data_IF_391349025724
#
_entry.id   IF_391349025724
#
_cell.length_a   1.000
_cell.length_b   1.000
_cell.length_c   1.000
_cell.angle_alpha   90.00
_cell.angle_beta   90.00
_cell.angle_gamma   90.00
#
_symmetry.space_group_name_H-M   'P 1'
#
loop_
_entity.id
_entity.type
_entity.pdbx_description
1 polymer ?
#
# COMPACT_ATOMS: atom_id res chain seq x y z
N UNK A 1 -1.93 25.41 -25.46
CA UNK A 1 -1.43 25.11 -24.19
C UNK A 1 -3.13 25.00 -23.78
N UNK A 2 -3.70 24.54 -23.94
CA UNK A 2 -4.95 24.22 -23.12
C UNK A 2 -5.00 23.80 -21.77
N UNK A 3 -5.75 24.75 -20.89
CA UNK A 3 -5.61 24.66 -19.50
C UNK A 3 -6.74 24.13 -19.41
N UNK A 4 -6.86 22.84 -19.03
CA UNK A 4 -8.26 21.95 -18.55
C UNK A 4 -8.82 23.14 -17.34
N UNK A 5 -8.97 23.82 -17.39
CA UNK A 5 -10.01 24.27 -16.38
C UNK A 5 -11.54 23.55 -16.07
N UNK A 6 -11.10 22.68 -14.88
CA UNK A 6 -12.66 21.93 -14.70
C UNK A 6 -13.34 22.77 -14.08
N UNK A 7 -14.23 23.55 -14.49
CA UNK A 7 -15.43 24.45 -14.04
C UNK A 7 -16.28 23.05 -13.39
N UNK A 8 -15.65 22.44 -12.42
CA UNK A 8 -16.70 21.72 -11.22
C UNK A 8 -17.72 22.40 -10.66
N UNK A 9 -18.86 22.09 -11.29
CA UNK A 9 -20.23 22.48 -11.53
C UNK A 9 -20.14 22.93 -9.52
N UNK A 10 -20.97 24.07 -9.15
CA UNK A 10 -21.05 24.16 -7.66
C UNK A 10 -22.28 23.30 -7.18
N UNK A 11 -21.86 21.45 -7.31
CA UNK A 11 -22.83 21.20 -6.32
C UNK A 11 -21.87 20.86 -4.99
N UNK A 12 -21.90 21.26 -4.06
CA UNK A 12 -21.72 20.73 -2.58
C UNK A 12 -21.60 19.07 -2.75
N UNK A 13 -19.97 18.70 -2.61
CA UNK A 13 -20.22 17.63 -2.06
C UNK A 13 -20.72 16.96 -0.37
N UNK A 14 -21.96 15.83 -0.82
CA UNK A 14 -22.91 15.58 0.04
C UNK A 14 -22.45 14.16 0.64
N UNK A 15 -22.80 14.12 2.11
CA UNK A 15 -22.96 12.67 2.34
C UNK A 15 -21.55 11.35 1.65
N UNK A 16 -21.06 10.94 1.35
CA UNK A 16 -19.85 9.93 1.34
C UNK A 16 -18.96 11.18 0.21
N UNK A 17 -19.53 11.44 -1.32
CA UNK A 17 -18.84 12.43 -1.55
C UNK A 17 -17.39 13.21 -0.81
N UNK A 18 -17.53 13.39 0.36
CA UNK A 18 -16.68 14.20 1.64
C UNK A 18 -15.50 13.48 1.65
N UNK A 19 -15.76 11.89 1.40
CA UNK A 19 -14.72 10.88 1.72
C UNK A 19 -13.26 11.01 0.72
N UNK A 20 -13.21 11.88 -0.26
CA UNK A 20 -12.62 11.93 -1.70
C UNK A 20 -12.36 13.24 -1.93
N UNK A 21 -12.79 14.47 -1.28
CA UNK A 21 -12.65 15.84 -1.79
C UNK A 21 -11.21 15.92 -1.44
N UNK A 22 -10.36 17.12 -2.15
CA UNK A 22 -9.00 17.41 -1.94
C UNK A 22 -8.74 17.99 -0.21
N UNK A 23 -10.06 18.93 0.19
CA UNK A 23 -10.14 19.24 1.62
C UNK A 23 -9.58 18.42 2.76
N UNK A 24 -9.89 16.91 2.44
CA UNK A 24 -9.86 15.83 3.40
C UNK A 24 -8.36 15.32 3.68
N UNK A 25 -7.79 15.93 2.58
CA UNK A 25 -5.84 15.37 2.52
C UNK A 25 -5.48 16.92 3.14
N UNK A 26 -5.96 17.95 3.43
CA UNK A 26 -5.37 18.75 4.01
C UNK A 26 -5.49 18.54 5.82
N UNK A 27 -6.83 17.86 5.91
CA UNK A 27 -7.05 17.68 7.32
C UNK A 27 -6.40 16.64 7.72
N UNK A 28 -5.56 15.45 6.73
CA UNK A 28 -4.97 14.11 7.11
C UNK A 28 -3.77 14.75 7.36
N UNK A 29 -3.40 15.87 6.55
CA UNK A 29 -1.88 16.22 6.65
C UNK A 29 -1.45 17.07 7.95
N UNK A 30 -2.74 17.66 8.39
CA UNK A 30 -2.78 18.72 9.69
C UNK A 30 -2.29 17.29 10.41
N UNK A 31 -2.83 16.59 10.65
CA UNK A 31 -3.15 15.60 11.57
C UNK A 31 -1.62 14.94 11.68
N UNK A 32 -1.09 14.09 10.68
CA UNK A 32 0.39 13.85 10.27
C UNK A 32 1.42 14.73 10.81
N UNK A 33 1.38 16.14 11.03
CA UNK A 33 2.37 17.20 11.20
C UNK A 33 2.09 17.65 12.85
N UNK A 34 0.99 17.80 13.13
CA UNK A 34 0.36 18.21 14.89
C UNK A 34 0.23 17.06 15.70
N UNK A 35 0.15 15.81 15.40
CA UNK A 35 -0.35 14.87 16.25
C UNK A 35 0.83 14.14 16.71
N UNK A 36 0.66 13.60 17.86
CA UNK A 36 2.76 12.96 18.34
C UNK A 36 1.65 11.90 18.71
N UNK A 37 0.13 11.52 19.06
CA UNK A 37 -0.24 10.04 18.63
C UNK A 37 0.07 9.38 17.86
N UNK A 38 0.67 8.14 18.14
CA UNK A 38 1.07 7.28 17.46
C UNK A 38 -0.46 6.65 16.39
N UNK A 39 -1.68 6.16 16.93
CA UNK A 39 -2.39 5.81 16.80
C UNK A 39 -3.27 7.06 15.40
N UNK A 40 -3.26 8.22 15.82
CA UNK A 40 -3.51 9.03 15.21
C UNK A 40 -3.19 9.40 14.11
N UNK A 41 -1.40 8.99 13.95
CA UNK A 41 -0.59 8.95 13.16
C UNK A 41 -1.13 8.16 12.13
N UNK A 42 -0.89 6.52 12.63
CA UNK A 42 -1.20 5.21 11.60
C UNK A 42 -2.56 5.53 10.74
N UNK A 43 -3.93 5.97 11.47
CA UNK A 43 -5.06 6.24 11.35
C UNK A 43 -4.87 7.31 10.07
N UNK A 44 -4.18 8.28 10.24
CA UNK A 44 -4.33 9.37 9.17
C UNK A 44 -3.45 8.85 7.78
N UNK A 45 -2.33 8.14 8.60
CA UNK A 45 -1.91 7.43 7.36
C UNK A 45 -2.01 6.64 6.08
N UNK A 46 -3.02 5.60 7.12
CA UNK A 46 -3.99 4.46 6.57
C UNK A 46 -5.62 5.02 5.91
N UNK A 47 -5.79 6.18 5.96
CA UNK A 47 -6.29 7.13 5.06
C UNK A 47 -6.33 7.80 4.11
N UNK A 48 -4.94 8.34 4.14
CA UNK A 48 -4.57 8.77 2.67
C UNK A 48 -3.93 7.26 1.90
N UNK A 49 -3.76 6.29 2.55
CA UNK A 49 -3.34 5.37 1.87
C UNK A 49 -4.64 4.50 1.01
N UNK A 50 -5.95 4.50 1.72
CA UNK A 50 -6.86 4.04 1.35
C UNK A 50 -7.64 4.64 -0.11
N UNK A 51 -7.67 6.20 0.23
CA UNK A 51 -7.84 7.40 -0.54
C UNK A 51 -7.03 7.40 -1.67
N UNK A 52 -5.49 6.89 -1.69
CA UNK A 52 -4.40 7.26 -2.86
C UNK A 52 -4.77 5.82 -3.53
N UNK A 53 -5.53 4.60 -2.80
CA UNK A 53 -4.83 2.95 -3.90
C UNK A 53 -6.21 2.91 -5.23
N UNK A 54 -5.68 2.23 -6.06
CA UNK A 54 -6.59 1.96 -7.51
C UNK A 54 -6.55 2.94 -8.30
N UNK A 55 -7.04 2.69 -9.79
CA UNK A 55 -6.63 3.67 -10.67
C UNK A 55 -7.95 4.26 -11.02
N UNK A 56 -8.46 4.59 -10.02
CA UNK A 56 -9.84 5.83 -10.33
C UNK A 56 -9.71 6.80 -10.37
N UNK A 57 -10.65 8.15 -10.92
CA UNK A 57 -10.20 9.31 -11.27
C UNK A 57 -10.02 10.05 -9.77
N UNK A 58 -10.69 9.72 -9.15
CA UNK A 58 -10.37 10.58 -7.75
C UNK A 58 -8.70 10.03 -6.70
N UNK A 59 -8.45 8.61 -6.87
CA UNK A 59 -7.20 8.66 -6.28
C UNK A 59 -5.91 9.22 -7.19
N UNK A 60 -6.32 9.44 -8.57
CA UNK A 60 -5.20 10.30 -9.42
C UNK A 60 -5.36 11.24 -8.35
N UNK A 61 -6.70 12.06 -8.54
CA UNK A 61 -6.43 13.66 -7.97
C UNK A 61 -6.40 13.55 -6.11
N UNK A 62 -6.08 12.67 -5.51
CA UNK A 62 -5.61 12.55 -4.39
C UNK A 62 -4.31 12.18 -4.10
N UNK A 63 -3.73 11.84 -5.25
CA UNK A 63 -1.97 11.25 -5.19
C UNK A 63 -1.48 12.83 -5.46
N UNK A 64 -2.27 13.07 -6.88
CA UNK A 64 -1.63 15.09 -7.22
C UNK A 64 -2.09 15.91 -6.25
N UNK A 65 -2.98 16.03 -5.45
CA UNK A 65 -3.29 16.40 -4.50
C UNK A 65 -2.37 16.94 -3.03
N UNK A 66 -2.16 15.31 -2.69
CA UNK A 66 -0.88 14.96 -1.76
C UNK A 66 0.47 15.76 -1.86
N UNK A 67 0.92 15.62 -3.10
CA UNK A 67 2.34 16.19 -3.09
C UNK A 67 2.03 17.88 -3.65
N UNK A 68 0.96 18.76 -4.50
CA UNK A 68 0.69 19.99 -3.86
C UNK A 68 1.19 20.60 -2.86
N UNK A 69 -0.22 19.82 -1.52
CA UNK A 69 -0.27 20.42 -0.36
C UNK A 69 1.60 19.86 0.44
N UNK A 70 2.41 19.67 -0.44
CA UNK A 70 3.80 18.48 0.11
C UNK A 70 3.66 17.83 1.34
N UNK A 71 2.40 17.02 0.81
CA UNK A 71 2.39 16.23 2.30
C UNK A 71 3.58 14.05 1.80
N UNK A 72 3.86 14.85 0.42
CA UNK A 72 5.06 13.46 0.37
C UNK A 72 6.34 14.13 1.29
N UNK A 73 7.04 15.14 1.77
CA UNK A 73 8.14 15.34 2.75
C UNK A 73 7.62 14.67 4.09
N UNK A 74 6.05 15.45 4.16
CA UNK A 74 5.81 14.53 6.07
C UNK A 74 5.64 13.46 5.78
N UNK A 75 5.17 12.75 4.66
CA UNK A 75 4.97 11.29 5.08
C UNK A 75 6.22 10.10 5.29
N UNK A 76 7.84 11.09 4.33
CA UNK A 76 9.20 10.21 4.54
C UNK A 76 9.54 10.75 5.62
N UNK A 77 9.46 12.33 6.58
CA UNK A 77 9.99 12.25 7.85
C UNK A 77 9.18 11.26 8.67
N UNK A 78 7.77 10.88 9.00
CA UNK A 78 7.25 9.67 9.57
C UNK A 78 7.69 8.23 9.30
N UNK A 79 9.01 8.07 8.37
CA UNK A 79 9.41 7.04 8.42
C UNK A 79 10.42 6.89 9.63
N UNK A 80 10.97 7.56 9.89
CA UNK A 80 11.59 7.65 10.95
C UNK A 80 11.09 7.75 12.14
N UNK A 81 9.85 7.49 12.25
CA UNK A 81 8.86 7.33 13.27
C UNK A 81 9.46 5.87 14.41
N UNK A 82 9.34 5.74 15.64
CA UNK A 82 9.74 4.61 16.27
C UNK A 82 8.83 3.64 16.68
N UNK A 83 7.44 4.19 16.21
CA UNK A 83 5.96 3.21 16.13
C UNK A 83 6.25 1.89 14.55
N UNK A 84 6.21 1.01 14.90
CA UNK A 84 6.42 0.07 13.57
C UNK A 84 5.02 0.58 12.47
N UNK A 85 3.65 0.30 13.59
CA UNK A 85 2.46 0.64 13.02
C UNK A 85 2.70 2.30 11.80
N UNK A 86 2.92 3.27 12.45
CA UNK A 86 3.37 4.19 11.32
C UNK A 86 4.11 3.92 10.61
N UNK A 87 5.33 3.38 10.89
CA UNK A 87 6.06 3.35 9.32
C UNK A 87 5.86 2.16 8.29
N UNK A 88 4.88 1.80 9.00
CA UNK A 88 4.23 0.48 7.95
C UNK A 88 2.87 1.40 7.11
N UNK A 89 2.17 2.10 7.91
CA UNK A 89 1.34 2.65 7.16
C UNK A 89 1.67 3.74 5.79
N UNK A 90 2.26 4.57 6.50
CA UNK A 90 3.36 5.31 6.11
C UNK A 90 4.19 4.82 4.60
N UNK A 91 4.66 3.58 4.70
CA UNK A 91 5.32 3.18 3.65
C UNK A 91 4.33 2.89 2.55
N UNK A 92 3.27 1.99 2.76
CA UNK A 92 2.06 1.61 2.14
C UNK A 92 1.33 2.68 1.75
N UNK A 93 1.66 3.79 2.07
CA UNK A 93 0.90 5.35 1.76
C UNK A 93 1.83 5.75 0.66
N UNK A 94 2.91 6.06 0.76
CA UNK A 94 3.97 5.90 -0.38
C UNK A 94 3.94 5.31 -1.45
N UNK A 95 3.75 4.35 -1.39
CA UNK A 95 4.08 3.00 -2.06
C UNK A 95 2.81 3.39 -2.85
N UNK A 96 1.45 3.46 -2.81
CA UNK A 96 0.05 3.85 -3.29
C UNK A 96 0.43 5.21 -4.15
N UNK A 97 0.79 6.53 -3.37
CA UNK A 97 1.31 7.77 -3.99
C UNK A 97 2.15 7.66 -4.99
N UNK A 98 3.19 6.76 -5.25
CA UNK A 98 4.21 6.72 -6.08
C UNK A 98 3.87 6.09 -7.72
N UNK A 99 2.60 5.41 -7.87
CA UNK A 99 2.05 5.03 -8.49
C UNK A 99 1.66 6.19 -10.01
N UNK A 100 1.59 7.63 -9.35
CA UNK A 100 1.67 9.02 -10.11
C UNK A 100 3.38 9.06 -10.37
N UNK A 101 3.63 8.88 -11.80
CA UNK A 101 4.76 8.96 -11.66
C UNK A 101 5.69 9.95 -11.66
N UNK A 102 4.63 11.47 -11.43
CA UNK A 102 5.51 12.64 -10.71
C UNK A 102 6.19 12.48 -9.06
N UNK A 103 5.08 11.75 -8.81
CA UNK A 103 5.24 11.29 -7.25
C UNK A 103 6.67 10.37 -7.05
N UNK A 104 6.33 9.40 -8.21
CA UNK A 104 7.44 8.15 -7.89
C UNK A 104 9.12 9.23 -8.14
N UNK A 105 9.10 10.31 -9.24
CA UNK A 105 10.32 10.67 -9.41
C UNK A 105 10.60 11.44 -7.92
N UNK A 106 9.79 12.23 -7.92
CA UNK A 106 10.21 12.89 -6.07
C UNK A 106 10.61 12.20 -5.33
N UNK A 107 9.75 11.30 -4.98
CA UNK A 107 9.82 10.25 -4.03
C UNK A 107 11.58 9.16 -3.88
N UNK A 108 11.56 8.64 -5.09
CA UNK A 108 13.10 8.56 -5.81
C UNK A 108 14.14 9.17 -5.66
N UNK A 109 13.70 10.44 -5.35
CA UNK A 109 14.94 11.56 -5.22
C UNK A 109 15.57 11.65 -3.44
N UNK A 110 14.55 11.77 -2.75
CA UNK A 110 14.82 12.36 -1.19
C UNK A 110 14.45 10.72 -0.16
N UNK A 111 13.57 10.53 -0.58
CA UNK A 111 13.10 9.26 0.41
C UNK A 111 13.61 8.05 0.12
N UNK A 112 14.65 8.06 -0.71
CA UNK A 112 15.32 6.70 -0.87
C UNK A 112 16.37 6.17 0.32
N UNK A 113 16.73 6.99 0.67
CA UNK A 113 17.85 6.90 2.07
C UNK A 113 16.94 6.92 3.20
N UNK A 114 15.92 7.15 3.41
CA UNK A 114 14.82 7.10 4.86
C UNK A 114 14.40 5.52 4.49
N UNK A 115 13.83 4.69 3.41
CA UNK A 115 13.42 3.70 2.86
C UNK A 115 14.70 2.69 3.41
N UNK A 116 15.78 2.83 2.98
CA UNK A 116 16.80 1.95 2.86
C UNK A 116 17.27 1.29 4.41
N UNK A 117 17.33 3.08 5.08
CA UNK A 117 17.87 3.22 6.38
C UNK A 117 16.92 2.28 7.38
N UNK A 118 15.41 1.80 6.70
CA UNK A 118 14.35 1.21 7.71
C UNK A 118 14.67 -0.23 7.81
N UNK A 119 15.41 -0.56 5.94
CA UNK A 119 16.10 -2.20 6.48
C UNK A 119 16.42 -2.44 7.20
N UNK A 120 16.15 -4.08 7.62
CA UNK A 120 17.24 -4.68 8.39
C UNK A 120 18.59 -5.03 7.75
N UNK A 121 19.71 -5.24 8.26
CA UNK A 121 21.23 -5.16 7.84
C UNK A 121 21.46 -6.64 8.46
N UNK A 122 21.10 -7.25 8.06
CA UNK A 122 21.49 -8.75 8.24
C UNK A 122 22.01 -9.76 9.44
N UNK A 123 23.44 -9.15 9.63
CA UNK A 123 24.16 -9.50 11.23
C UNK A 123 24.28 -8.07 12.59
N UNK A 124 23.01 -7.01 11.64
CA UNK A 124 22.81 -6.11 13.13
C UNK A 124 21.70 -5.89 13.71
N UNK A 125 21.42 -6.47 14.61
CA UNK A 125 19.68 -6.12 14.82
C UNK A 125 19.11 -4.69 14.10
N UNK A 126 18.18 -4.99 13.88
CA UNK A 126 17.61 -3.45 12.91
C UNK A 126 17.63 -2.05 13.37
N UNK A 127 17.90 -1.01 13.41
CA UNK A 127 18.39 0.01 13.84
C UNK A 127 17.06 0.14 14.65
N UNK A 128 15.72 -0.10 13.95
CA UNK A 128 14.80 -0.61 14.69
C UNK A 128 13.63 -1.85 14.47
N UNK A 129 13.50 -2.48 15.58
CA UNK A 129 12.70 -3.83 16.00
C UNK A 129 11.60 -3.60 14.97
N UNK A 130 11.36 -3.28 13.52
CA UNK A 130 10.03 -3.32 12.65
C UNK A 130 9.70 -5.62 12.69
N UNK A 131 8.41 -4.82 12.62
CA UNK A 131 8.14 -6.56 12.31
C UNK A 131 8.10 -7.12 10.88
N UNK A 132 7.86 -8.15 10.16
CA UNK A 132 7.70 -8.65 9.16
C UNK A 132 7.14 -7.85 7.91
N UNK A 133 5.74 -8.05 8.39
CA UNK A 133 5.09 -7.30 7.34
C UNK A 133 5.28 -5.80 7.01
N UNK A 134 6.03 -4.80 8.19
CA UNK A 134 6.68 -3.65 7.57
C UNK A 134 7.54 -3.62 7.02
N UNK A 135 9.19 -4.43 7.25
CA UNK A 135 9.61 -5.39 6.11
C UNK A 135 9.31 -5.11 4.72
N UNK A 136 8.65 -5.91 4.92
CA UNK A 136 7.90 -6.23 3.26
C UNK A 136 7.19 -4.92 2.66
N UNK A 137 6.23 -4.39 3.51
CA UNK A 137 5.60 -3.43 3.22
C UNK A 137 6.85 -2.29 2.45
N UNK A 138 8.37 -1.67 3.16
CA UNK A 138 9.56 -0.89 2.53
C UNK A 138 9.71 -1.63 1.34
N UNK A 139 10.33 -3.01 1.63
CA UNK A 139 10.74 -3.74 0.00
C UNK A 139 9.96 -3.61 -0.97
N UNK A 140 8.12 -3.88 -0.61
CA UNK A 140 7.28 -3.45 -1.97
C UNK A 140 7.24 -1.90 -2.16
N UNK A 141 7.31 -1.12 -1.17
CA UNK A 141 7.56 0.20 -1.73
C UNK A 141 8.52 0.95 -2.72
N UNK A 142 10.06 0.36 -1.99
CA UNK A 142 11.20 0.39 -2.65
C UNK A 142 11.03 -0.13 -4.23
N UNK A 143 10.21 -1.33 -4.78
CA UNK A 143 9.78 -2.09 -5.68
C UNK A 143 9.25 -1.56 -6.56
N UNK A 144 8.15 -0.84 -6.07
CA UNK A 144 7.43 0.36 -6.80
C UNK A 144 7.83 1.69 -7.27
N UNK A 145 9.02 1.84 -6.13
CA UNK A 145 9.62 3.45 -6.44
C UNK A 145 10.73 2.69 -7.84
N UNK A 146 11.22 1.91 -7.90
CA UNK A 146 12.01 1.89 -8.82
C UNK A 146 11.99 0.94 -10.41
N UNK A 147 10.60 0.45 -10.19
CA UNK A 147 10.46 -0.29 -11.41
C UNK A 147 9.36 1.33 -12.18
N UNK A 148 10.14 0.61 -13.64
CA UNK A 148 10.43 1.61 -14.30
C UNK A 148 11.16 2.85 -14.61
N UNK A 149 12.18 3.16 -13.58
CA UNK A 149 12.77 4.46 -13.18
C UNK A 149 14.26 4.03 -12.95
N UNK A 150 14.93 4.06 -14.26
CA UNK A 150 16.75 3.76 -14.02
C UNK A 150 17.32 4.71 -13.14
N UNK A 151 16.64 5.85 -12.82
CA UNK A 151 16.99 7.18 -12.14
C UNK A 151 16.80 6.63 -10.82
N UNK A 152 15.79 6.31 -10.07
CA UNK A 152 15.06 6.22 -8.91
C UNK A 152 16.03 4.58 -8.50
N UNK A 153 16.58 3.80 -9.73
CA UNK A 153 17.22 2.57 -9.23
C UNK A 153 18.82 2.61 -9.23
N UNK A 154 19.12 4.48 -9.89
CA UNK A 154 20.64 4.41 -9.51
C UNK A 154 20.58 5.08 -7.67
N UNK A 155 19.43 6.08 -7.64
CA UNK A 155 19.30 6.63 -6.36
C UNK A 155 19.14 5.65 -5.53
N UNK A 156 18.73 4.48 -5.44
CA UNK A 156 18.79 3.12 -4.64
C UNK A 156 19.92 2.81 -4.54
N UNK A 157 21.00 2.20 -5.62
CA UNK A 157 22.30 2.05 -5.57
C UNK A 157 23.02 2.99 -4.33
N UNK A 158 23.03 4.54 -4.96
CA UNK A 158 23.79 5.48 -4.29
C UNK A 158 23.70 5.63 -2.65
N UNK A 159 22.38 4.82 -2.17
CA UNK A 159 22.01 4.60 -1.02
C UNK A 159 22.23 3.56 0.32
N UNK A 160 22.99 2.89 -0.57
CA UNK A 160 23.73 1.80 -0.32
C UNK A 160 23.01 0.36 0.01
N UNK A 161 21.71 0.29 -0.51
CA UNK A 161 20.92 -0.35 -0.32
C UNK A 161 20.93 -2.17 -1.19
N UNK A 162 21.89 -2.25 -2.10
CA UNK A 162 22.24 -3.28 -2.72
C UNK A 162 23.09 -4.42 -1.29
N UNK A 163 23.30 -3.94 -0.72
CA UNK A 163 24.04 -4.62 0.38
C UNK A 163 23.03 -5.16 1.11
N UNK A 164 22.25 -4.62 1.93
CA UNK A 164 20.83 -4.59 2.76
C UNK A 164 20.19 -6.14 1.55
N UNK A 165 19.79 -5.69 0.78
CA UNK A 165 19.05 -6.11 0.05
C UNK A 165 19.63 -7.71 -0.37
N UNK A 166 20.86 -7.99 -0.64
CA UNK A 166 21.60 -9.18 -0.53
C UNK A 166 21.27 -9.86 0.14
N UNK A 167 21.60 -9.40 2.00
CA UNK A 167 21.83 -9.81 2.92
C UNK A 167 20.51 -10.23 3.19
N UNK A 168 19.25 -9.65 3.44
CA UNK A 168 17.68 -9.93 3.56
C UNK A 168 17.80 -11.27 2.57
N UNK A 169 17.55 -11.24 1.10
CA UNK A 169 17.46 -12.25 0.49
C UNK A 169 18.24 -13.69 0.52
N UNK A 170 19.37 -13.25 1.40
CA UNK A 170 20.26 -14.74 1.64
C UNK A 170 19.85 -15.13 2.67
N UNK A 171 20.01 -14.37 4.11
CA UNK A 171 19.85 -14.85 5.45
C UNK A 171 18.64 -14.53 6.21
N UNK A 172 17.38 -13.95 5.34
CA UNK A 172 15.95 -13.62 6.09
C UNK A 172 15.70 -15.48 6.27
N UNK A 173 14.65 -15.31 7.49
CA UNK A 173 14.19 -16.40 7.97
C UNK A 173 12.50 -16.38 7.06
N UNK A 174 12.41 -15.15 7.07
CA UNK A 174 10.95 -14.81 5.99
C UNK A 174 11.02 -15.31 4.47
N UNK A 175 9.99 -16.23 4.20
CA UNK A 175 9.87 -16.61 2.33
C UNK A 175 9.19 -15.06 1.73
N UNK A 176 8.77 -14.07 2.88
CA UNK A 176 8.10 -12.81 2.04
C UNK A 176 9.30 -12.05 1.91
N UNK A 177 9.88 -11.48 2.79
CA UNK A 177 11.13 -10.72 2.56
C UNK A 177 11.56 -11.20 1.75
N UNK A 178 12.51 -12.65 1.48
CA UNK A 178 13.69 -12.96 0.70
C UNK A 178 12.88 -12.78 -0.81
N UNK A 179 11.46 -13.16 -0.75
CA UNK A 179 10.63 -12.86 -2.63
C UNK A 179 10.65 -11.45 -2.98
N UNK A 180 10.53 -10.22 -1.78
CA UNK A 180 10.15 -8.80 -2.06
C UNK A 180 11.68 -8.12 -2.19
N UNK A 181 12.65 -8.83 -1.91
CA UNK A 181 14.09 -8.59 -1.82
C UNK A 181 14.85 -8.58 -3.11
N UNK A 182 14.50 -9.95 -3.67
CA UNK A 182 14.89 -10.57 -4.62
C UNK A 182 14.24 -10.13 -5.91
N UNK A 183 13.15 -9.16 -5.69
CA UNK A 183 12.03 -8.52 -6.79
C UNK A 183 12.79 -7.17 -6.87
N UNK A 184 13.10 -6.69 -6.00
CA UNK A 184 13.42 -5.39 -6.18
C UNK A 184 15.45 -5.39 -6.85
N UNK A 185 15.63 -6.36 -6.55
CA UNK A 185 16.97 -6.85 -7.13
C UNK A 185 17.02 -7.18 -8.11
N UNK A 186 16.22 -8.43 -8.98
CA UNK A 186 16.05 -8.27 -10.25
C UNK A 186 15.29 -7.09 -11.18
N UNK A 187 15.16 -6.10 -10.52
CA UNK A 187 14.59 -5.08 -11.13
C UNK A 187 15.41 -4.21 -11.34
N UNK A 188 16.66 -3.52 -10.60
CA UNK A 188 18.03 -2.96 -9.94
C UNK A 188 18.74 -4.07 -11.69
N UNK A 189 19.04 -4.87 -11.75
CA UNK A 189 19.51 -5.89 -12.62
C UNK A 189 19.18 -6.21 -14.13
N UNK A 190 17.93 -5.70 -14.22
CA UNK A 190 17.21 -5.61 -15.41
C UNK A 190 17.74 -4.49 -16.41
N UNK A 191 18.04 -3.58 -15.23
CA UNK A 191 18.96 -1.84 -15.92
C UNK A 191 19.95 -2.15 -16.73
N UNK A 192 20.26 -2.34 -17.68
CA UNK A 192 21.49 -2.46 -18.08
C UNK A 192 22.72 -1.97 -18.43
N UNK A 193 22.05 -0.26 -17.85
CA UNK A 193 22.91 0.43 -17.60
C UNK A 193 23.81 0.78 -16.46
N UNK A 194 22.93 0.34 -16.04
CA UNK A 194 24.05 0.12 -14.06
C UNK A 194 24.61 -1.04 -14.01
N UNK A 195 24.26 -2.08 -15.05
CA UNK A 195 25.17 -3.29 -14.19
C UNK A 195 26.68 -3.30 -14.35
N UNK A 196 27.22 -2.34 -15.05
CA UNK A 196 28.63 -1.62 -14.94
C UNK A 196 28.82 -1.06 -13.42
N UNK A 197 28.34 -0.19 -13.12
CA UNK A 197 28.33 0.26 -11.96
C UNK A 197 28.35 -1.09 -10.76
N UNK A 198 27.32 -1.58 -10.76
CA UNK A 198 27.22 -2.54 -9.85
C UNK A 198 28.50 -3.43 -9.49
N UNK A 199 28.87 -4.02 -10.95
CA UNK A 199 30.26 -5.27 -11.39
C UNK A 199 31.47 -4.12 -10.89
N UNK A 200 31.51 -2.81 -10.99
CA UNK A 200 33.10 -2.34 -9.94
C UNK A 200 32.60 -2.25 -8.81
N UNK A 201 31.36 -2.39 -8.08
CA UNK A 201 31.06 -2.40 -6.86
C UNK A 201 32.15 -3.90 -6.36
N UNK A 202 31.73 -4.85 -7.12
CA UNK A 202 32.05 -6.34 -6.60
C UNK A 202 30.69 -7.19 -6.82
N UNK A 203 29.33 -6.63 -7.14
CA UNK A 203 28.66 -7.84 -7.46
C UNK A 203 28.21 -7.88 -8.96
N UNK A 204 27.45 -9.20 -8.91
CA UNK A 204 27.84 -10.02 -10.10
C UNK A 204 26.31 -10.32 -10.09
N UNK A 205 25.62 -11.33 -11.21
CA UNK A 205 24.43 -11.91 -11.42
C UNK A 205 24.00 -13.02 -10.64
N UNK A 206 24.53 -14.01 -9.39
CA UNK A 206 24.30 -14.84 -9.31
C UNK A 206 23.71 -13.72 -7.79
N UNK A 207 24.27 -12.61 -7.23
CA UNK A 207 23.72 -11.83 -6.37
C UNK A 207 22.09 -11.59 -6.24
N UNK A 208 21.82 -11.95 -7.29
CA UNK A 208 20.28 -10.94 -8.02
C UNK A 208 19.54 -12.20 -8.55
N UNK A 209 19.76 -13.11 -8.09
CA UNK A 209 19.21 -14.51 -8.75
C UNK A 209 18.20 -14.53 -7.74
N UNK A 210 17.07 -15.39 -7.20
CA UNK A 210 16.30 -15.97 -6.30
C UNK A 210 16.84 -16.66 -5.78
N UNK A 211 17.17 -17.02 -4.51
CA UNK A 211 17.04 -18.03 -3.64
C UNK A 211 16.41 -19.24 -3.80
N UNK A 212 17.21 -20.68 -4.48
CA UNK A 212 16.36 -21.36 -4.94
C UNK A 212 16.64 -21.98 -3.48
N UNK A 213 15.24 -21.74 -2.54
CA UNK A 213 15.22 -23.21 -1.45
C UNK A 213 15.44 -24.37 -1.55
N UNK A 214 16.72 -24.93 -1.89
CA UNK A 214 16.37 -26.33 -2.48
C UNK A 214 15.66 -27.09 -0.78
N UNK A 215 14.28 -27.42 -1.39
CA UNK A 215 13.96 -28.80 -0.24
C UNK A 215 15.03 -29.77 -0.26
N UNK A 216 15.55 -30.43 0.75
CA UNK A 216 16.46 -31.31 0.35
C UNK A 216 15.51 -32.51 -0.16
N UNK A 217 15.81 -33.40 -1.62
CA UNK A 217 14.99 -34.33 -2.03
C UNK A 217 15.73 -35.68 -1.55
N UNK A 218 15.06 -35.82 -0.61
CA UNK A 218 14.68 -37.33 -0.44
C UNK A 218 15.14 -38.22 -1.37
N UNK A 219 16.82 -38.64 -1.36
CA UNK A 219 17.18 -39.67 -2.62
C UNK A 219 16.81 -41.32 -2.24
N UNK A 220 16.23 -41.53 -3.12
CA UNK A 220 15.96 -42.82 -3.23
C UNK A 220 15.76 -43.35 -4.43
N UNK A 221 17.15 -44.06 -5.31
CA UNK A 221 17.02 -44.82 -6.21
C UNK A 221 16.86 -46.47 -6.10
N UNK A 222 16.12 -47.07 -7.18
CA UNK A 222 15.81 -48.38 -7.21
C UNK A 222 14.54 -48.90 -7.62
N UNK A 223 14.62 -49.66 -8.88
CA UNK A 223 13.12 -50.01 -9.74
C UNK A 223 12.89 -51.23 -8.95
N UNK A 224 11.60 -51.44 -9.41
CA UNK A 224 10.76 -52.60 -9.44
C UNK A 224 10.66 -53.86 -8.67
N UNK A 225 9.52 -54.51 -8.37
CA UNK A 225 8.99 -55.54 -8.00
C UNK A 225 7.43 -55.51 -8.21
N UNK A 226 6.73 -56.45 -8.66
CA UNK A 226 5.43 -56.80 -9.12
C UNK A 226 4.53 -57.57 -8.49
N UNK A 227 2.99 -57.90 -8.37
CA UNK A 227 1.80 -58.07 -7.72
C UNK A 227 1.15 -58.07 -6.64
N UNK A 228 -0.04 -58.19 -6.72
CA UNK A 228 -1.15 -58.13 -7.17
C UNK A 228 -2.74 -57.83 -6.83
N UNK A 229 -3.31 -57.81 -7.26
CA UNK A 229 -5.06 -58.23 -7.36
C UNK A 229 -5.61 -57.29 -5.72
N UNK A 230 -6.54 -56.62 -5.58
CA UNK A 230 -7.70 -56.47 -5.86
C UNK A 230 -8.76 -55.47 -6.46
N UNK A 231 -8.92 -55.12 -7.53
CA UNK A 231 -9.98 -53.74 -8.36
C UNK A 231 -11.65 -54.77 -7.82
N UNK A 232 -12.47 -54.03 -8.06
CA UNK A 232 -13.11 -53.32 -9.17
C UNK A 232 -13.44 -52.42 -9.42
N UNK A 233 -13.12 -51.97 -10.80
CA UNK A 233 -13.02 -51.73 -12.28
C UNK A 233 -14.96 -51.24 -11.97
N UNK A 234 -15.62 -50.36 -12.83
CA UNK A 234 -15.15 -49.54 -13.61
C UNK A 234 -16.34 -48.42 -14.29
N UNK A 235 -16.32 -47.61 -15.04
CA UNK A 235 -15.72 -47.87 -16.15
C UNK A 235 -16.30 -46.08 -16.74
N UNK A 236 -15.07 -44.81 -17.35
CA UNK A 236 -15.21 -44.57 -18.83
C UNK A 236 -16.07 -43.56 -18.95
N UNK A 237 -15.74 -42.62 -19.11
CA UNK A 237 -14.84 -42.28 -20.59
C UNK A 237 -14.90 -40.75 -20.53
N UNK A 238 -13.33 -40.06 -21.09
CA UNK A 238 -13.15 -39.97 -22.22
C UNK A 238 -13.23 -38.42 -23.12
N UNK A 239 -12.39 -37.45 -23.18
CA UNK A 239 -12.07 -36.39 -24.33
C UNK A 239 -11.38 -35.64 -24.20
N UNK A 240 -10.24 -36.24 -25.15
CA UNK A 240 -9.07 -35.44 -25.69
C UNK A 240 -8.93 -33.74 -25.85
N UNK A 241 -7.50 -33.64 -25.06
CA UNK A 241 -7.28 -31.85 -25.11
C UNK A 241 -6.76 -31.42 -26.57
N UNK A 242 -6.36 -30.41 -26.73
CA UNK A 242 -5.71 -29.16 -27.08
C UNK A 242 -5.82 -28.26 -28.44
N UNK A 243 -5.72 -26.95 -28.15
CA UNK A 243 -5.51 -26.14 -29.26
C UNK A 243 -6.42 -25.38 -29.92
N UNK A 244 -6.52 -23.91 -29.93
CA UNK A 244 -5.97 -22.90 -30.52
C UNK A 244 -6.50 -20.96 -29.80
N UNK A 245 -5.22 -21.03 -30.45
CA UNK A 245 -5.84 -19.02 -30.54
C UNK A 245 -6.17 -19.24 -31.83
N UNK A 246 -6.83 -17.59 -31.45
CA UNK A 246 -7.51 -16.69 -32.61
C UNK A 246 -7.91 -15.32 -31.44
N UNK A 247 -7.15 -14.39 -31.95
CA UNK A 247 -7.75 -12.72 -31.85
C UNK A 247 -8.87 -12.27 -32.62
N UNK A 248 -9.87 -11.94 -31.78
CA UNK A 248 -10.51 -10.69 -32.50
C UNK A 248 -10.77 -9.60 -31.80
N UNK A 249 -9.87 -8.17 -32.70
CA UNK A 249 -10.59 -6.68 -32.07
C UNK A 249 -11.68 -6.28 -32.59
N UNK A 250 -11.68 -5.45 -32.05
CA UNK A 250 -13.15 -3.80 -32.57
C UNK A 250 -14.51 -4.12 -32.02
N UNK A 251 -15.07 -3.27 -30.90
CA UNK A 251 -14.56 -1.43 -30.75
C UNK A 251 -16.02 -1.23 -30.35
N UNK A 252 -16.04 -0.26 -28.93
CA UNK A 252 -17.23 1.02 -28.76
C UNK A 252 -18.89 0.77 -29.42
N UNK A 253 -19.24 0.51 -28.21
CA UNK A 253 -20.27 1.82 -27.92
C UNK A 253 -20.90 2.31 -26.19
N UNK A 254 -20.84 2.55 -25.44
CA UNK A 254 -21.32 2.42 -24.04
C UNK A 254 -22.44 4.09 -24.27
N UNK A 255 -23.22 3.85 -24.64
CA UNK A 255 -24.30 5.03 -24.55
C UNK A 255 -25.51 4.20 -23.32
N UNK A 256 -26.13 5.13 -22.45
CA UNK A 256 -27.41 5.03 -21.62
C UNK A 256 -27.23 4.24 -20.41
N UNK A 257 -27.19 4.93 -19.44
CA UNK A 257 -27.07 4.98 -17.92
C UNK A 257 -28.68 3.98 -17.91
N UNK A 258 -28.54 3.13 -16.88
CA UNK A 258 -29.54 2.67 -15.83
C UNK A 258 -28.93 2.34 -14.78
N UNK A 259 -29.77 3.00 -13.74
CA UNK A 259 -30.30 2.47 -12.68
C UNK A 259 -30.46 1.29 -12.00
N UNK A 260 -29.55 0.14 -11.23
CA UNK A 260 -29.45 -0.90 -10.59
C UNK A 260 -31.33 -0.62 -9.29
N UNK A 261 -32.11 -1.13 -10.02
CA UNK A 261 -33.56 -1.40 -8.62
C UNK A 261 -33.38 -2.03 -7.56
N UNK A 262 -33.67 -1.34 -6.54
CA UNK A 262 -33.68 -2.36 -5.66
C UNK A 262 -34.74 -3.11 -5.37
N UNK A 263 -35.43 -4.02 -4.05
CA UNK A 263 -36.06 -4.77 -3.69
C UNK A 263 -36.42 -5.74 -4.98
N UNK A 264 -36.78 -6.89 -4.17
CA UNK A 264 -37.08 -8.02 -2.90
C UNK A 264 -37.18 -9.16 -3.70
N UNK A 265 -36.86 -10.39 -2.28
CA UNK A 265 -37.68 -11.80 -2.72
C UNK A 265 -36.36 -12.68 -2.24
N UNK A 266 -36.86 -12.96 -1.24
CA UNK A 266 -36.52 -14.18 -0.07
C UNK A 266 -35.28 -15.06 -0.17
N UNK A 267 -34.70 -15.35 1.29
CA UNK A 267 -34.32 -16.65 1.53
C UNK A 267 -33.92 -17.28 1.01
N UNK A 268 -32.46 -18.70 1.42
CA UNK A 268 -32.68 -19.18 1.89
C UNK A 268 -30.77 -19.82 1.85
N UNK A 269 -30.07 -19.96 3.19
CA UNK A 269 -28.37 -21.05 3.28
C UNK A 269 -27.52 -19.65 3.29
N UNK A 270 -27.10 -19.43 4.11
CA UNK A 270 -25.56 -19.65 4.47
C UNK A 270 -25.19 -19.69 5.90
N UNK A 271 -25.72 -20.64 6.60
CA UNK A 271 -25.22 -21.04 7.80
C UNK A 271 -24.55 -21.79 7.71
N UNK A 272 -23.15 -21.78 8.17
CA UNK A 272 -21.84 -22.16 8.55
C UNK A 272 -20.75 -21.58 9.13
N UNK A 273 -21.15 -21.58 10.77
CA UNK A 273 -19.38 -20.71 11.79
C UNK A 273 -19.67 -21.70 12.48
N UNK A 274 -18.63 -22.41 12.96
CA UNK A 274 -18.14 -23.66 14.43
C UNK A 274 -18.33 -23.45 15.37
N UNK A 275 -19.45 -24.18 16.52
CA UNK A 275 -19.56 -24.01 17.87
C UNK A 275 -18.71 -24.38 18.25
N UNK A 276 -17.39 -23.91 19.21
CA UNK A 276 -16.64 -23.73 19.95
C UNK A 276 -16.13 -23.15 21.19
N UNK A 277 -16.58 -23.15 22.20
CA UNK A 277 -16.37 -22.37 23.78
C UNK A 277 -17.30 -21.64 24.47
N UNK A 278 -17.99 -22.48 25.40
CA UNK A 278 -18.19 -23.05 26.10
C UNK A 278 -18.36 -21.89 27.36
N UNK A 279 -19.86 -21.66 27.97
CA UNK A 279 -20.22 -21.61 29.55
C UNK A 279 -19.91 -20.33 30.33
N UNK A 280 -20.38 -19.58 30.27
CA UNK A 280 -20.36 -18.42 31.41
C UNK A 280 -21.96 -17.79 31.76
N UNK A 281 -23.12 -18.49 32.22
CA UNK A 281 -24.30 -17.93 32.62
C UNK A 281 -24.11 -17.50 33.99
N UNK A 282 -24.46 -16.20 34.03
CA UNK A 282 -25.29 -15.84 35.16
C UNK A 282 -25.61 -14.06 34.64
N UNK A 283 -26.78 -14.88 35.07
CA UNK A 283 -28.52 -13.52 35.43
C UNK A 283 -28.43 -12.08 34.72
N UNK A 284 -29.70 -11.79 34.17
CA UNK A 284 -30.57 -10.18 34.46
C UNK A 284 -30.65 -9.91 35.49
N UNK A 285 -30.43 -8.49 35.13
CA UNK A 285 -30.66 -7.72 36.46
C UNK A 285 -31.10 -6.25 35.08
N UNK A 286 -32.44 -5.53 35.36
CA UNK A 286 -32.39 -4.60 35.07
C UNK A 286 -31.73 -3.65 35.42
N UNK A 287 -31.54 -2.18 34.89
CA UNK A 287 -31.10 -0.79 35.44
C UNK A 287 -30.99 0.15 34.58
N UNK A 288 -32.33 1.30 34.51
CA UNK A 288 -32.50 2.45 33.81
C UNK A 288 -31.25 3.28 34.10
N UNK A 289 -31.02 4.39 32.80
CA UNK A 289 -30.10 5.30 33.12
C UNK A 289 -29.49 5.63 31.70
N UNK A 290 -29.27 6.82 31.06
CA UNK A 290 -30.14 8.22 31.04
C UNK A 290 -29.72 8.62 30.08
N UNK A 291 -30.23 9.35 29.53
CA UNK A 291 -30.73 10.62 28.17
C UNK A 291 -30.42 12.09 28.52
N UNK A 292 -29.10 12.29 28.65
CA UNK A 292 -28.56 13.56 28.10
C UNK A 292 -27.27 13.79 28.24
N UNK A 293 -26.39 14.78 27.55
CA UNK A 293 -26.34 15.70 27.15
C UNK A 293 -25.20 15.59 25.64
N UNK A 294 -25.73 16.11 24.22
CA UNK A 294 -24.86 16.30 23.28
C UNK A 294 -24.80 17.92 23.02
N UNK A 295 -23.60 18.31 23.94
CA UNK A 295 -23.24 19.55 23.10
C UNK A 295 -23.09 19.96 21.68
N UNK A 296 -23.39 21.32 21.09
CA UNK A 296 -22.79 21.12 19.73
C UNK A 296 -20.80 21.48 19.13
N UNK A 297 -20.07 20.92 18.89
CA UNK A 297 -19.19 21.35 18.46
C UNK A 297 -19.03 22.18 17.13
N UNK A 298 -20.50 23.25 17.04
CA UNK A 298 -19.91 23.71 15.68
C UNK A 298 -20.18 25.95 16.49
N UNK A 299 -19.84 25.90 18.00
CA UNK A 299 -19.55 27.23 18.31
C UNK A 299 -18.11 26.95 18.34
N UNK A 300 -16.90 26.23 18.50
CA UNK A 300 -15.60 26.80 18.95
C UNK A 300 -14.86 26.65 17.57
N UNK A 301 -15.46 26.68 16.26
CA UNK A 301 -14.84 26.32 15.24
C UNK A 301 -14.93 28.12 14.15
N UNK A 302 -16.19 28.40 14.62
CA UNK A 302 -16.00 30.15 14.45
C UNK A 302 -15.32 31.02 14.91
N UNK A 303 -15.48 30.89 16.61
CA UNK A 303 -14.50 32.15 17.03
C UNK A 303 -13.37 31.70 17.16
N UNK A 304 -12.40 30.34 16.83
CA UNK A 304 -11.51 30.43 16.75
C UNK A 304 -10.40 30.85 15.21
N UNK A 305 -11.88 31.18 14.06
CA UNK A 305 -11.25 31.45 13.15
C UNK A 305 -11.29 33.22 12.67
N UNK A 306 -12.23 33.67 14.07
CA UNK A 306 -12.56 35.16 13.92
C UNK A 306 -10.91 35.59 14.99
N UNK A 307 -10.65 35.46 15.61
CA UNK A 307 -9.41 35.56 16.43
C UNK A 307 -8.03 35.73 15.60
N UNK A 308 -8.09 34.50 14.64
CA UNK A 308 -6.42 34.60 13.80
C UNK A 308 -7.00 35.13 12.63
N UNK A 309 -8.18 36.29 12.16
CA UNK A 309 -8.26 37.22 11.58
C UNK A 309 -8.12 38.95 11.92
N UNK A 310 -8.25 39.19 13.50
CA UNK A 310 -7.87 40.26 13.97
C UNK A 310 -6.43 40.72 13.96
N UNK A 311 -5.48 39.78 13.85
CA UNK A 311 -3.97 39.95 14.26
C UNK A 311 -3.43 39.93 13.30
N UNK A 312 -3.65 39.70 11.81
CA UNK A 312 -2.65 40.08 10.73
C UNK A 312 -2.51 41.39 10.63
N UNK A 313 -0.72 42.03 9.78
CA UNK A 313 -0.42 42.87 9.63
C UNK A 313 -0.91 43.66 8.32
N UNK A 314 -1.21 45.23 8.38
CA UNK A 314 -1.69 45.98 7.26
C UNK A 314 -1.16 45.62 5.83
N UNK A 315 -0.54 44.59 5.73
CA UNK A 315 -0.25 44.88 4.09
C UNK A 315 -1.12 42.95 3.72
N UNK A 316 -1.73 42.20 3.89
CA UNK A 316 -2.57 41.00 3.78
C UNK A 316 -3.98 40.91 3.69
N UNK A 317 -4.56 42.29 3.68
CA UNK A 317 -6.13 42.13 3.14
C UNK A 317 -6.65 42.90 1.64
N UNK A 318 -5.79 42.56 1.12
CA UNK A 318 -6.49 42.27 -0.68
C UNK A 318 -5.75 41.25 -1.18
N UNK A 319 -7.15 39.86 -1.06
CA UNK A 319 -7.15 39.38 -2.24
C UNK A 319 -8.55 38.32 -1.46
N UNK A 320 -10.26 38.60 -1.81
CA UNK A 320 -11.28 38.15 -0.82
C UNK A 320 -12.27 38.57 -2.08
N UNK A 321 -12.24 39.40 -3.21
CA UNK A 321 -13.51 38.85 -3.95
C UNK A 321 -13.61 38.01 -4.80
#
# INVERSE_FOLDING_TARGET
RSCVRFSMSQKTAEGFELLYQPEVVRLYLSLLTESQNYNTLEAAAGALQNLSAGQWTWSNYIRATVRKEKGLPILVELLRSDSDKVVRAVAIALRNLSIDRRNKDLIGSYAMRDLVSNLPSGQQRPAKNLEEDTVVAILNTIHEIVTDSSENARSLIQAQAIEKLVAINRTSQSSRETKAASHVLQTVWSYKELRNTLTKDGWNKSHFQPTVTATPKTAKNGKSAYDDTTLPLMEKNQGLCSACVTENKNSGNWEDGAMMPVDELSSDGYSTIDQREKDCRYKTSDGSADLTEREPLKALLVDTTLALAANAPPHYQAIAC
#
